data_IF_679943455060
#
_entry.id   IF_679943455060
#
_cell.length_a   1.000
_cell.length_b   1.000
_cell.length_c   1.000
_cell.angle_alpha   90.00
_cell.angle_beta   90.00
_cell.angle_gamma   90.00
#
_symmetry.space_group_name_H-M   'P 1'
#
loop_
_entity.id
_entity.type
_entity.pdbx_description
1 polymer ?
#
# COMPACT_ATOMS: atom_id res chain seq x y z
N UNK A 1 -21.81 3.86 -0.80
CA UNK A 1 -20.66 3.90 0.18
C UNK A 1 -20.38 3.53 1.08
N UNK A 2 -21.83 3.74 2.38
CA UNK A 2 -21.52 2.90 3.25
C UNK A 2 -21.08 1.43 3.67
N UNK A 3 -22.03 0.82 2.81
CA UNK A 3 -22.15 -0.75 2.33
C UNK A 3 -20.64 -1.42 1.79
N UNK A 4 -20.00 -0.22 1.14
CA UNK A 4 -18.54 -1.17 0.60
C UNK A 4 -17.20 -0.79 1.63
N UNK A 5 -17.81 0.60 2.42
CA UNK A 5 -16.60 1.00 3.51
C UNK A 5 -16.89 -0.63 4.53
N UNK A 6 -18.03 -0.78 5.07
CA UNK A 6 -18.66 -2.17 6.31
C UNK A 6 -17.81 -2.97 5.36
N UNK A 7 -17.92 -3.56 4.13
CA UNK A 7 -17.64 -4.67 4.08
C UNK A 7 -16.16 -4.67 3.78
N UNK A 8 -15.39 -3.53 3.30
CA UNK A 8 -14.03 -3.92 3.34
C UNK A 8 -13.24 -3.57 4.73
N UNK A 9 -14.15 -3.38 5.91
CA UNK A 9 -13.47 -3.33 7.03
C UNK A 9 -13.75 -5.02 7.86
N UNK A 10 -15.19 -5.55 7.36
CA UNK A 10 -15.00 -6.53 7.50
C UNK A 10 -14.24 -7.62 7.31
N UNK A 11 -13.81 -7.69 5.70
CA UNK A 11 -12.81 -8.34 5.53
C UNK A 11 -11.50 -8.38 5.63
N UNK A 12 -11.00 -7.05 6.49
CA UNK A 12 -9.49 -7.08 6.93
C UNK A 12 -9.13 -7.41 7.86
N UNK A 13 -10.33 -8.15 8.94
CA UNK A 13 -10.41 -9.02 10.30
C UNK A 13 -9.50 -10.35 10.32
N UNK A 14 -9.52 -11.44 9.05
CA UNK A 14 -8.57 -12.56 8.79
C UNK A 14 -7.43 -12.00 8.73
N UNK A 15 -7.13 -10.90 8.56
CA UNK A 15 -5.33 -10.35 9.05
C UNK A 15 -4.55 -10.14 10.05
N UNK A 16 -5.35 -10.88 11.22
CA UNK A 16 -4.96 -11.29 12.54
C UNK A 16 -4.24 -9.73 13.09
N UNK A 17 -5.07 -9.17 12.85
CA UNK A 17 -4.70 -7.62 13.45
C UNK A 17 -5.44 -7.56 15.14
N UNK A 18 -4.92 -7.04 16.20
CA UNK A 18 -5.61 -6.54 17.56
C UNK A 18 -6.90 -5.60 17.09
N UNK A 19 -8.07 -5.89 18.00
CA UNK A 19 -9.39 -4.78 17.87
C UNK A 19 -8.75 -3.63 17.59
N UNK A 20 -7.79 -3.21 17.94
CA UNK A 20 -7.52 -1.99 17.99
C UNK A 20 -6.90 -1.36 16.83
N UNK A 21 -6.05 -2.32 16.36
CA UNK A 21 -6.03 -2.06 14.87
C UNK A 21 -6.91 -2.35 13.65
N UNK A 22 -7.62 -3.27 14.03
CA UNK A 22 -8.82 -2.99 12.95
C UNK A 22 -9.92 -2.00 13.30
N UNK A 23 -9.89 -1.80 14.66
CA UNK A 23 -10.55 -0.26 14.11
C UNK A 23 -10.16 1.32 13.62
N UNK A 24 -8.32 0.99 13.71
CA UNK A 24 -7.55 1.90 13.17
C UNK A 24 -7.77 1.64 11.41
N UNK A 25 -7.62 0.75 11.28
CA UNK A 25 -7.58 0.48 9.90
C UNK A 25 -8.90 1.47 9.16
N UNK A 26 -9.90 0.55 9.69
CA UNK A 26 -11.74 1.18 8.80
C UNK A 26 -11.44 2.26 9.05
N UNK A 27 -10.43 3.44 9.46
CA UNK A 27 -10.92 5.03 9.61
C UNK A 27 -9.82 5.06 8.74
N UNK A 28 -9.39 4.44 8.05
CA UNK A 28 -8.52 4.94 6.39
C UNK A 28 -9.12 4.30 5.46
N UNK A 29 -10.04 3.21 5.86
CA UNK A 29 -10.54 2.48 4.31
C UNK A 29 -11.42 3.71 3.41
N UNK A 30 -12.00 4.97 3.36
CA UNK A 30 -12.79 6.05 2.76
C UNK A 30 -11.79 6.85 1.88
N UNK A 31 -10.26 6.55 2.83
CA UNK A 31 -8.90 7.53 1.69
C UNK A 31 -8.38 6.78 1.03
N UNK A 32 -8.73 5.39 1.24
CA UNK A 32 -7.97 4.37 0.23
C UNK A 32 -8.42 4.25 -0.78
N UNK A 33 -9.91 4.06 -0.45
CA UNK A 33 -11.15 3.85 -1.74
C UNK A 33 -10.73 4.84 -2.20
N UNK A 34 -10.59 6.26 -2.14
CA UNK A 34 -10.54 7.40 -3.10
C UNK A 34 -9.32 7.52 -3.90
N UNK A 35 -8.65 7.09 -3.06
CA UNK A 35 -6.95 6.73 -3.62
C UNK A 35 -6.66 5.93 -5.06
N UNK A 36 -6.97 4.34 -4.52
CA UNK A 36 -7.23 3.41 -5.27
C UNK A 36 -8.13 3.56 -6.58
N UNK A 37 -9.56 3.68 -6.44
CA UNK A 37 -10.12 4.68 -7.48
C UNK A 37 -9.91 5.75 -8.18
N UNK A 38 -8.72 6.66 -8.02
CA UNK A 38 -8.27 7.80 -8.74
C UNK A 38 -7.12 7.15 -9.28
N UNK A 39 -6.54 5.56 -9.38
CA UNK A 39 -5.63 5.24 -9.51
C UNK A 39 -5.58 3.77 -10.39
N UNK A 40 -6.67 3.77 -10.50
CA UNK A 40 -7.17 2.28 -10.85
C UNK A 40 -6.58 1.36 -9.93
N UNK A 41 -6.37 1.06 -8.99
CA UNK A 41 -5.78 0.12 -7.89
C UNK A 41 -7.17 -0.72 -7.39
N UNK A 42 -7.20 -2.33 -7.29
CA UNK A 42 -8.44 -2.43 -6.19
C UNK A 42 -8.04 -1.76 -4.51
N UNK A 43 -9.40 -1.53 -4.23
CA UNK A 43 -8.75 -1.04 -2.13
C UNK A 43 -8.20 -2.11 -1.58
N UNK A 44 -8.78 -3.56 -1.84
CA UNK A 44 -7.70 -4.67 -1.24
C UNK A 44 -6.44 -4.81 -1.53
N UNK A 45 -5.97 -4.06 -2.60
CA UNK A 45 -4.27 -4.02 -2.56
C UNK A 45 -3.64 -3.04 -2.01
N UNK A 46 -3.92 -1.70 -1.81
CA UNK A 46 -4.27 -1.12 -1.30
C UNK A 46 -4.11 -0.99 0.61
N UNK A 47 -4.78 -1.64 0.83
CA UNK A 47 -5.46 -2.10 2.26
C UNK A 47 -3.93 -3.13 2.42
N UNK A 48 -3.62 -4.38 1.86
CA UNK A 48 -2.77 -5.15 2.24
C UNK A 48 -1.45 -4.64 2.04
N UNK A 49 -0.62 -3.92 1.01
CA UNK A 49 0.34 -2.75 0.90
C UNK A 49 0.77 -2.21 2.61
N UNK A 50 -0.71 -1.76 2.89
CA UNK A 50 -0.41 -0.74 4.37
C UNK A 50 -0.03 -1.80 5.12
N UNK A 51 -1.15 -2.98 5.06
CA UNK A 51 -1.03 -3.95 6.28
C UNK A 51 0.61 -4.48 6.29
N UNK A 52 1.17 -5.00 5.50
CA UNK A 52 2.59 -4.59 5.07
C UNK A 52 3.63 -4.32 5.11
N UNK A 53 2.93 -2.86 5.16
CA UNK A 53 4.25 -1.42 5.01
C UNK A 53 4.22 -1.17 6.93
N UNK A 54 3.04 -0.80 7.35
CA UNK A 54 3.13 -0.60 8.34
C UNK A 54 2.59 -0.79 9.82
N UNK A 55 1.44 -1.97 9.16
CA UNK A 55 0.04 -2.70 10.15
C UNK A 55 -0.44 -1.34 10.38
N UNK A 56 -0.52 -0.38 9.69
CA UNK A 56 -1.71 0.57 9.75
C UNK A 56 -0.94 1.47 10.89
N UNK A 57 0.19 1.98 11.06
CA UNK A 57 0.82 2.64 11.97
C UNK A 57 0.99 3.71 11.14
N UNK A 58 -0.05 5.17 11.20
CA UNK A 58 0.60 6.34 10.51
C UNK A 58 1.97 6.79 10.94
N UNK A 59 2.37 6.69 12.23
CA UNK A 59 3.33 7.21 12.39
C UNK A 59 4.78 6.35 12.48
N UNK A 60 4.61 5.25 11.74
CA UNK A 60 5.59 4.63 11.23
C UNK A 60 7.13 5.00 10.82
N UNK A 61 8.25 4.92 11.03
CA UNK A 61 9.11 5.05 10.66
C UNK A 61 10.27 3.88 10.85
N UNK A 62 11.09 3.56 9.23
CA UNK A 62 11.49 2.64 9.27
C UNK A 62 13.04 2.55 9.57
N UNK A 63 14.07 1.51 9.75
CA UNK A 63 15.48 2.04 9.88
C UNK A 63 16.08 2.78 8.64
N UNK A 64 15.48 2.34 7.39
CA UNK A 64 15.99 2.86 6.43
C UNK A 64 15.48 4.39 6.17
N UNK A 65 14.67 4.86 6.81
CA UNK A 65 13.77 6.04 7.28
C UNK A 65 12.50 6.28 6.12
N UNK A 66 12.14 5.28 5.85
CA UNK A 66 10.36 5.34 4.99
C UNK A 66 9.39 5.71 6.49
N UNK A 67 8.68 6.47 5.50
CA UNK A 67 7.57 7.17 6.71
C UNK A 67 6.05 7.02 6.33
N UNK A 68 5.30 6.64 7.40
CA UNK A 68 3.86 6.41 7.39
C UNK A 68 3.12 5.91 6.93
N UNK A 69 2.06 5.19 6.62
CA UNK A 69 1.14 4.07 6.54
C UNK A 69 1.75 3.38 5.42
N UNK A 70 2.10 3.87 4.04
CA UNK A 70 2.50 3.58 2.93
C UNK A 70 3.77 3.39 2.92
N UNK A 71 4.87 3.66 3.83
CA UNK A 71 6.24 3.26 4.06
C UNK A 71 6.98 4.16 3.04
N UNK A 72 6.76 5.76 2.14
CA UNK A 72 7.63 6.45 1.07
C UNK A 72 8.12 6.82 2.11
N UNK A 73 9.92 6.58 0.95
CA UNK A 73 10.90 7.24 1.53
C UNK A 73 11.01 8.84 1.07
N UNK A 74 11.16 9.85 1.91
CA UNK A 74 11.24 11.11 2.08
C UNK A 74 12.01 11.60 0.58
N UNK A 75 13.41 10.79 0.59
CA UNK A 75 14.43 11.46 -0.24
C UNK A 75 13.81 10.90 -1.96
N UNK A 76 12.94 10.20 -2.08
CA UNK A 76 12.70 9.84 -3.68
C UNK A 76 11.68 10.63 -3.88
N UNK A 77 10.80 11.45 -2.86
CA UNK A 77 9.69 11.91 -3.37
C UNK A 77 9.42 13.14 -4.55
N UNK A 78 10.95 13.77 -4.78
CA UNK A 78 11.34 14.98 -5.29
C UNK A 78 11.19 14.21 -6.89
N UNK A 79 11.23 13.18 -7.30
CA UNK A 79 11.61 12.48 -8.43
C UNK A 79 10.25 11.76 -8.71
N UNK A 80 9.82 11.26 -10.15
CA UNK A 80 8.94 10.29 -10.71
C UNK A 80 8.29 9.54 -9.46
N UNK A 81 7.26 9.23 -9.40
CA UNK A 81 5.92 9.54 -10.17
C UNK A 81 5.27 10.77 -9.23
N UNK A 82 6.01 11.30 -7.58
CA UNK A 82 5.36 12.63 -7.08
C UNK A 82 5.77 13.51 -7.59
N UNK A 83 7.08 14.30 -7.98
CA UNK A 83 7.46 15.15 -8.44
C UNK A 83 7.48 16.02 -7.42
N UNK A 84 7.37 15.96 -6.02
CA UNK A 84 6.89 16.80 -4.74
C UNK A 84 8.20 16.29 -3.58
N UNK A 85 8.61 17.57 -3.19
CA UNK A 85 9.57 17.46 -2.09
C UNK A 85 8.66 16.98 -0.73
N UNK A 86 8.54 15.93 -0.40
CA UNK A 86 7.85 15.62 1.19
C UNK A 86 8.64 15.60 2.03
N UNK A 87 8.11 15.58 3.25
CA UNK A 87 9.03 15.59 4.50
C UNK A 87 8.21 14.20 5.05
N UNK A 88 9.44 13.54 6.34
CA UNK A 88 8.79 12.69 7.04
C UNK A 88 7.44 12.64 7.75
N UNK A 89 7.24 14.25 7.97
CA UNK A 89 6.09 14.36 8.91
C UNK A 89 5.01 14.36 8.33
N UNK A 90 5.22 14.85 7.10
CA UNK A 90 4.02 15.48 5.87
C UNK A 90 3.44 14.12 5.46
N UNK A 91 4.75 12.56 5.39
CA UNK A 91 4.01 11.53 5.06
C UNK A 91 3.70 10.68 6.17
N UNK A 92 3.66 11.09 7.86
CA UNK A 92 3.20 10.68 8.75
C UNK A 92 1.63 10.98 9.02
N UNK A 93 1.16 12.27 7.69
CA UNK A 93 -0.21 12.53 7.74
C UNK A 93 -1.06 11.27 6.63
N UNK A 94 -2.27 10.32 7.01
CA UNK A 94 -2.55 9.57 6.32
C UNK A 94 -3.14 9.51 5.24
N UNK A 95 -3.86 10.71 4.77
CA UNK A 95 -4.49 10.99 3.18
C UNK A 95 -2.99 11.33 2.51
N UNK A 96 -2.04 12.11 2.92
CA UNK A 96 -0.71 12.26 2.13
C UNK A 96 -0.23 11.05 2.02
N UNK A 97 0.47 10.58 2.92
CA UNK A 97 0.60 8.87 2.91
C UNK A 97 -0.04 7.81 2.09
N UNK A 98 -1.56 8.05 2.25
CA UNK A 98 -1.87 6.62 1.06
C UNK A 98 -2.28 7.48 -0.28
N UNK A 99 -2.28 8.67 -0.37
CA UNK A 99 -2.47 9.05 -1.66
C UNK A 99 -1.09 8.98 -2.56
N UNK A 100 0.52 9.47 -1.49
CA UNK A 100 1.36 8.80 -2.46
C UNK A 100 1.99 7.84 -2.61
N UNK A 101 1.59 6.67 -1.83
CA UNK A 101 1.44 5.21 -2.03
C UNK A 101 0.99 4.92 -3.47
N UNK A 102 -0.65 4.82 -3.35
CA UNK A 102 -1.27 4.48 -4.47
C UNK A 102 -0.52 5.55 -5.86
N UNK A 103 -0.35 6.36 -5.95
CA UNK A 103 0.72 7.00 -7.28
C UNK A 103 1.61 6.29 -7.51
N UNK A 104 3.28 5.76 -6.68
CA UNK A 104 3.81 5.27 -6.82
C UNK A 104 3.75 3.60 -6.78
N UNK A 105 2.69 3.13 -6.39
CA UNK A 105 2.13 1.82 -6.96
C UNK A 105 1.46 1.69 -8.08
N UNK A 106 0.54 2.73 -8.38
CA UNK A 106 -0.12 2.99 -9.96
C UNK A 106 1.39 3.40 -11.04
N UNK A 107 2.39 3.79 -10.75
CA UNK A 107 3.51 4.11 -11.87
C UNK A 107 4.22 2.63 -11.98
N UNK A 108 4.20 1.99 -10.95
CA UNK A 108 4.72 0.66 -10.96
C UNK A 108 4.33 -0.04 -11.58
N UNK A 109 2.93 -0.34 -11.61
CA UNK A 109 1.53 -1.06 -12.37
C UNK A 109 2.08 -0.88 -13.75
N UNK A 110 1.65 0.35 -14.24
CA UNK A 110 2.01 0.79 -15.71
C UNK A 110 3.51 0.49 -15.80
N UNK A 111 4.57 0.62 -15.51
CA UNK A 111 6.13 0.20 -15.81
C UNK A 111 6.36 -0.74 -15.39
N UNK A 112 5.40 -2.20 -15.02
CA UNK A 112 5.49 -3.57 -15.59
C UNK A 112 4.80 -3.87 -16.30
N UNK A 113 3.66 -3.18 -17.14
CA UNK A 113 2.37 -3.65 -18.07
C UNK A 113 1.43 -4.34 -17.50
N UNK A 114 1.19 -3.79 -16.42
CA UNK A 114 0.01 -4.44 -15.40
C UNK A 114 0.26 -5.89 -14.20
N UNK A 115 1.13 -6.40 -14.55
CA UNK A 115 2.05 -7.47 -13.74
C UNK A 115 1.99 -6.98 -12.38
N UNK A 116 1.14 -7.15 -11.22
CA UNK A 116 1.26 -6.43 -9.94
C UNK A 116 2.35 -7.16 -9.37
N UNK A 117 2.63 -8.38 -9.33
CA UNK A 117 3.50 -9.03 -8.76
C UNK A 117 4.96 -8.24 -9.22
N UNK A 118 5.30 -8.10 -10.08
CA UNK A 118 6.41 -7.09 -10.17
C UNK A 118 6.37 -5.84 -9.91
N UNK A 119 5.02 -5.06 -10.05
CA UNK A 119 5.15 -3.72 -9.35
C UNK A 119 5.07 -3.57 -8.20
N UNK A 120 5.21 -4.51 -7.12
CA UNK A 120 4.67 -4.50 -5.92
C UNK A 120 6.38 -4.65 -5.53
N UNK A 121 7.04 -6.03 -6.46
CA UNK A 121 8.55 -5.96 -5.88
C UNK A 121 8.88 -5.04 -6.07
N UNK A 122 8.64 -3.62 -7.58
CA UNK A 122 8.92 -2.52 -7.53
C UNK A 122 9.02 -1.57 -6.31
N UNK A 123 7.79 -1.79 -6.17
CA UNK A 123 7.06 -0.68 -5.06
C UNK A 123 8.58 -0.55 -3.96
N UNK A 124 8.74 -2.44 -3.45
CA UNK A 124 9.67 -2.27 -2.08
C UNK A 124 11.07 -1.87 -2.45
N UNK A 125 11.41 -2.43 -3.96
CA UNK A 125 12.90 -2.52 -4.22
C UNK A 125 13.70 -2.10 -5.14
N UNK A 126 12.76 -0.78 -6.19
CA UNK A 126 12.81 -0.05 -6.79
C UNK A 126 12.93 -1.01 -8.44
N UNK A 127 13.91 -0.57 -9.12
CA UNK A 127 14.51 -1.23 -10.24
C UNK A 127 15.28 -2.54 -10.06
N UNK A 128 15.76 -2.54 -9.17
CA UNK A 128 16.17 -4.14 -9.03
C UNK A 128 15.35 -5.23 -9.63
N UNK A 129 13.77 -4.88 -9.60
CA UNK A 129 13.06 -5.82 -9.88
C UNK A 129 12.07 -5.93 -11.39
N UNK A 130 12.98 -5.31 -12.47
CA UNK A 130 13.13 -4.52 -13.79
C UNK A 130 13.19 -5.62 -14.41
N UNK A 131 14.55 -6.41 -13.97
CA UNK A 131 15.29 -7.60 -15.40
C UNK A 131 14.98 -8.96 -15.08
N UNK A 132 15.34 -9.65 -15.72
CA UNK A 132 15.25 -11.20 -16.01
C UNK A 132 14.97 -11.63 -14.60
N UNK A 133 15.79 -11.36 -13.81
CA UNK A 133 15.95 -12.03 -12.11
C UNK A 133 15.43 -10.74 -11.17
N UNK A 134 14.49 -10.95 -11.02
CA UNK A 134 13.93 -9.74 -10.07
C UNK A 134 14.52 -10.14 -9.24
N UNK A 135 14.76 -8.95 -7.70
CA UNK A 135 15.10 -8.55 -6.67
C UNK A 135 14.29 -10.34 -5.67
N UNK A 136 14.86 -10.86 -5.11
CA UNK A 136 14.36 -11.84 -4.52
C UNK A 136 13.85 -11.21 -2.69
N UNK A 137 14.19 -10.56 -2.63
CA UNK A 137 13.62 -9.99 -1.22
C UNK A 137 12.15 -9.08 -1.68
N UNK A 138 12.49 -8.06 -2.87
CA UNK A 138 11.20 -7.37 -3.17
C UNK A 138 10.20 -8.66 -3.58
N UNK A 139 10.59 -10.03 -4.45
CA UNK A 139 9.70 -10.48 -4.66
C UNK A 139 8.83 -11.39 -3.42
N UNK A 140 9.53 -11.30 -2.60
CA UNK A 140 9.06 -12.21 -1.31
C UNK A 140 8.05 -11.37 -0.57
N UNK A 141 8.45 -9.78 -0.44
CA UNK A 141 7.45 -8.40 -0.01
C UNK A 141 6.33 -8.50 -1.17
N UNK A 142 6.68 -9.02 -2.92
CA UNK A 142 5.08 -8.67 -3.69
C UNK A 142 4.22 -10.04 -2.99
N UNK A 143 4.88 -11.37 -2.62
CA UNK A 143 4.29 -12.52 -2.10
C UNK A 143 3.44 -11.72 -0.60
N UNK A 144 3.65 -11.42 -0.04
CA UNK A 144 3.20 -11.58 1.42
C UNK A 144 2.17 -10.48 0.97
N UNK A 145 2.03 -9.30 0.15
CA UNK A 145 1.13 -8.30 -0.33
C UNK A 145 0.14 -8.97 -0.93
N UNK A 146 0.19 -10.22 -2.16
CA UNK A 146 -0.92 -10.57 -2.31
C UNK A 146 -1.44 -11.83 -1.60
N UNK A 147 -0.95 -12.49 -1.27
CA UNK A 147 -1.45 -13.03 -0.13
C UNK A 147 -2.48 -12.62 0.82
N UNK A 148 -2.08 -11.18 1.07
CA UNK A 148 -2.83 -10.50 2.00
C UNK A 148 -3.95 -10.12 1.35
N UNK A 149 -4.16 -9.70 -0.17
CA UNK A 149 -4.91 -8.97 -0.85
C UNK A 149 -5.93 -10.15 -1.14
N UNK A 150 -5.38 -11.11 -1.79
CA UNK A 150 -6.52 -12.23 -2.12
C UNK A 150 -7.38 -13.33 -0.87
N UNK A 151 -6.78 -12.63 0.47
CA UNK A 151 -7.76 -13.49 1.83
C UNK A 151 -8.78 -12.09 2.27
N UNK A 152 -8.54 -10.62 1.62
CA UNK A 152 -9.18 -9.91 1.93
C UNK A 152 -9.98 -10.07 0.93
N UNK A 153 -10.07 -10.09 -0.53
CA UNK A 153 -11.14 -10.55 -1.65
C UNK A 153 -11.55 -11.74 -1.81
N UNK A 154 -11.26 -12.61 -1.37
CA UNK A 154 -12.33 -13.68 -0.47
C UNK A 154 -13.50 -13.62 0.31
N UNK A 155 -13.12 -12.78 1.29
CA UNK A 155 -13.86 -12.13 2.42
C UNK A 155 -14.97 -11.39 2.40
N UNK A 156 -14.91 -10.09 0.92
CA UNK A 156 -15.39 -9.16 0.58
C UNK A 156 -16.88 -10.03 -0.36
N UNK A 157 -16.52 -11.11 -0.62
CA UNK A 157 -17.23 -11.67 -1.51
C UNK A 157 -18.03 -12.60 -0.91
N UNK A 158 -18.38 -12.79 0.25
CA UNK A 158 -18.67 -13.94 0.80
C UNK A 158 -19.94 -12.87 1.79
#
# INVERSE_FOLDING_TARGET
MNEMILALCMSIIPLDMSDYRNKKACKYIPDIIVASQKHNIKPEVMISLIFVESSFHKKAVSSAGACGLTQVMPKYTHGPPLFKKLTCDQLKNPKISIKSGAKILSWWIDYHKGDLSRALCGYNAGFRCSGKKPNKYGMRYSRKVIKNYLLIDSKKNQ
#
